data_IF_463437677686
#
_entry.id   IF_463437677686
#
_cell.length_a   1.000
_cell.length_b   1.000
_cell.length_c   1.000
_cell.angle_alpha   90.00
_cell.angle_beta   90.00
_cell.angle_gamma   90.00
#
_symmetry.space_group_name_H-M   'P 1'
#
loop_
_entity.id
_entity.type
_entity.pdbx_description
1 polymer ?
#
# COMPACT_ATOMS: atom_id res chain seq x y z
N UNK A 1 1.08 -1.88 -23.52
CA UNK A 1 1.14 -0.28 -23.17
C UNK A 1 1.98 -0.58 -21.93
N UNK A 2 3.22 0.40 -21.79
CA UNK A 2 4.07 -0.36 -21.02
C UNK A 2 3.20 0.90 -19.41
N UNK A 3 3.37 0.49 -18.14
CA UNK A 3 2.64 1.60 -17.16
C UNK A 3 3.48 2.84 -17.10
N UNK A 4 3.29 3.94 -16.59
CA UNK A 4 4.06 4.93 -16.02
C UNK A 4 4.64 4.45 -15.04
N UNK A 5 6.22 5.04 -15.24
CA UNK A 5 6.77 4.48 -13.56
C UNK A 5 6.08 5.98 -12.45
N UNK A 6 5.65 5.23 -11.88
CA UNK A 6 6.10 7.07 -10.27
C UNK A 6 7.25 6.89 -10.00
N UNK A 7 7.75 8.22 -10.08
CA UNK A 7 8.56 8.70 -9.32
C UNK A 7 8.40 9.77 -8.23
N UNK A 8 8.93 8.92 -6.57
CA UNK A 8 8.48 9.57 -5.96
C UNK A 8 10.14 10.43 -5.77
N UNK A 9 9.93 11.43 -4.95
CA UNK A 9 11.14 12.10 -4.56
C UNK A 9 11.91 12.50 -5.68
N UNK A 10 11.51 12.82 -6.53
CA UNK A 10 12.38 13.18 -7.63
C UNK A 10 13.94 13.82 -7.89
N UNK A 11 14.31 14.58 -6.67
CA UNK A 11 15.40 15.58 -6.71
C UNK A 11 16.55 14.38 -5.32
N UNK A 12 15.63 13.58 -5.10
CA UNK A 12 16.82 12.32 -4.32
C UNK A 12 17.64 11.45 -5.31
N UNK A 13 18.87 11.38 -4.90
CA UNK A 13 19.63 10.56 -5.35
C UNK A 13 19.07 9.16 -5.33
N UNK A 14 19.47 8.12 -6.24
CA UNK A 14 18.84 6.64 -6.63
C UNK A 14 19.75 5.90 -5.76
N UNK A 15 19.48 5.18 -4.99
CA UNK A 15 20.23 3.74 -4.56
C UNK A 15 20.49 2.52 -5.34
N UNK A 16 21.22 2.21 -5.17
CA UNK A 16 21.64 0.80 -6.14
C UNK A 16 22.09 1.33 -7.77
N UNK A 17 22.11 2.56 -8.40
CA UNK A 17 21.88 2.90 -9.69
C UNK A 17 21.00 2.55 -10.33
N UNK A 18 21.20 2.42 -12.31
CA UNK A 18 20.40 2.28 -13.10
C UNK A 18 20.12 1.00 -12.78
N UNK A 19 20.94 -0.19 -12.45
CA UNK A 19 20.60 -1.51 -12.18
C UNK A 19 20.29 -2.15 -11.26
N UNK A 20 19.36 -1.04 -10.00
CA UNK A 20 18.71 -1.98 -9.56
C UNK A 20 17.24 -2.75 -9.79
N UNK A 21 17.14 -3.84 -8.76
CA UNK A 21 16.30 -4.73 -9.38
C UNK A 21 15.03 -4.12 -8.93
N UNK A 22 13.78 -4.71 -9.48
CA UNK A 22 12.67 -4.72 -9.14
C UNK A 22 12.10 -5.52 -7.97
N UNK A 23 11.47 -4.83 -6.94
CA UNK A 23 11.47 -5.45 -5.81
C UNK A 23 9.42 -5.48 -5.18
N UNK A 24 9.26 -6.84 -5.40
CA UNK A 24 8.04 -7.29 -5.70
C UNK A 24 7.27 -7.12 -4.53
N UNK A 25 5.93 -6.20 -4.09
CA UNK A 25 5.06 -5.71 -2.87
C UNK A 25 3.99 -6.78 -3.25
N UNK A 26 3.12 -7.19 -1.99
CA UNK A 26 2.25 -7.40 -2.41
C UNK A 26 1.35 -6.35 -1.08
N UNK A 27 0.29 -5.51 -1.57
CA UNK A 27 -0.36 -4.81 -0.90
C UNK A 27 -1.47 -5.33 -0.53
N UNK A 28 -2.18 -5.11 0.51
CA UNK A 28 -4.26 -5.56 0.84
C UNK A 28 -4.77 -4.34 0.64
N UNK A 29 -5.66 -4.39 0.32
CA UNK A 29 -6.90 -3.53 0.35
C UNK A 29 -7.69 -3.83 1.00
N UNK A 30 -7.69 -3.55 2.25
CA UNK A 30 -8.91 -4.06 2.80
C UNK A 30 -10.13 -3.28 2.84
N UNK A 31 -11.37 -4.24 2.34
CA UNK A 31 -12.46 -2.92 2.32
C UNK A 31 -13.70 -3.43 2.91
N UNK A 32 -14.57 -2.59 3.71
CA UNK A 32 -15.24 -2.90 4.99
C UNK A 32 -16.60 -3.63 3.96
N UNK A 33 -17.78 -3.50 4.92
CA UNK A 33 -18.92 -3.69 3.79
C UNK A 33 -19.79 -2.15 3.80
N UNK A 34 -19.12 -1.34 4.38
CA UNK A 34 -19.54 0.07 4.24
C UNK A 34 -18.72 1.22 3.10
N UNK A 35 -17.94 0.24 2.66
CA UNK A 35 -17.07 0.38 1.98
C UNK A 35 -15.85 1.46 2.13
N UNK A 36 -15.19 1.58 3.81
CA UNK A 36 -14.08 1.95 4.35
C UNK A 36 -13.01 0.89 3.92
N UNK A 37 -12.09 1.67 3.71
CA UNK A 37 -10.75 0.93 3.20
C UNK A 37 -9.41 1.08 4.52
N UNK A 38 -8.47 0.16 5.11
CA UNK A 38 -7.36 -0.04 5.96
C UNK A 38 -6.30 0.69 5.35
N UNK A 39 -6.37 1.70 5.89
CA UNK A 39 -4.51 2.62 5.66
C UNK A 39 -3.65 2.07 7.29
N UNK A 40 -2.34 1.95 7.35
CA UNK A 40 -1.39 1.40 8.51
C UNK A 40 -0.23 2.67 8.23
N UNK A 41 0.14 3.29 9.78
CA UNK A 41 1.17 4.42 9.22
C UNK A 41 2.57 3.63 9.23
N UNK A 42 3.50 3.69 8.17
CA UNK A 42 4.97 3.40 8.46
C UNK A 42 5.58 2.87 10.07
N UNK A 43 6.25 2.04 10.25
CA UNK A 43 6.26 2.05 11.90
C UNK A 43 7.85 2.81 11.89
N UNK A 44 8.09 3.30 13.56
CA UNK A 44 9.17 3.67 13.64
C UNK A 44 10.28 2.78 13.07
N UNK A 45 11.78 3.74 12.64
CA UNK A 45 12.76 3.44 12.11
C UNK A 45 12.85 2.65 10.54
N UNK A 46 11.47 2.53 10.14
CA UNK A 46 11.28 2.73 8.40
C UNK A 46 11.92 3.78 7.61
N UNK A 47 11.62 3.55 6.53
CA UNK A 47 11.86 4.81 5.09
C UNK A 47 10.66 5.48 5.55
N UNK A 48 10.46 6.72 5.38
CA UNK A 48 9.25 7.12 5.55
C UNK A 48 8.26 6.84 6.62
N UNK A 49 8.80 6.90 7.78
CA UNK A 49 8.08 6.53 8.73
C UNK A 49 6.99 7.33 9.00
N UNK A 50 5.83 7.41 9.51
CA UNK A 50 4.86 7.75 10.02
C UNK A 50 3.83 8.52 8.90
N UNK A 51 4.14 8.05 7.90
CA UNK A 51 3.31 8.04 6.14
C UNK A 51 2.52 6.80 6.63
N UNK A 52 1.26 7.32 5.55
CA UNK A 52 0.20 5.87 5.48
C UNK A 52 0.42 5.74 4.45
N UNK A 53 -0.32 4.29 4.73
CA UNK A 53 -0.07 3.38 3.05
C UNK A 53 -1.30 1.99 3.38
N UNK A 54 -1.44 1.21 2.25
CA UNK A 54 -2.19 0.30 2.62
C UNK A 54 -0.95 -0.94 2.83
N UNK A 55 -1.29 -1.89 4.11
CA UNK A 55 -0.69 -3.25 4.64
C UNK A 55 -0.33 -3.76 3.45
N UNK A 56 1.19 -4.67 3.55
CA UNK A 56 1.35 -5.57 2.98
C UNK A 56 2.92 -5.80 3.12
N UNK A 57 4.10 -6.41 2.00
CA UNK A 57 5.13 -6.67 2.42
C UNK A 57 5.61 -7.17 1.21
N UNK A 58 6.94 -7.54 1.43
CA UNK A 58 7.81 -7.97 0.08
C UNK A 58 7.40 -9.00 -0.26
N UNK A 59 7.24 -9.75 -1.37
CA UNK A 59 7.60 -11.29 -1.02
C UNK A 59 8.71 -11.94 -1.17
N UNK A 60 9.34 -13.08 -0.53
CA UNK A 60 9.94 -14.00 -0.42
C UNK A 60 10.03 -14.70 -1.44
N UNK A 61 11.37 -15.40 -1.80
CA UNK A 61 11.61 -16.06 -3.00
C UNK A 61 10.47 -17.28 -3.28
N UNK A 62 10.50 -17.38 -4.67
CA UNK A 62 9.19 -18.31 -4.90
C UNK A 62 8.31 -17.99 -4.53
N UNK A 63 7.38 -16.91 -3.54
CA UNK A 63 6.06 -16.60 -3.15
C UNK A 63 5.57 -16.14 -4.12
N UNK A 64 4.09 -16.37 -4.26
CA UNK A 64 3.47 -15.35 -4.87
C UNK A 64 2.78 -14.32 -4.47
N UNK A 65 1.72 -13.88 -5.18
CA UNK A 65 1.76 -11.95 -4.70
C UNK A 65 0.52 -12.46 -3.51
N UNK A 66 -0.62 -13.75 -3.94
CA UNK A 66 -1.23 -14.51 -2.47
C UNK A 66 -0.93 -14.49 -1.69
N UNK A 67 0.34 -15.57 -1.71
CA UNK A 67 0.95 -16.29 -0.56
C UNK A 67 1.77 -15.24 0.24
N UNK A 68 2.34 -14.11 -0.60
CA UNK A 68 2.91 -13.55 0.53
C UNK A 68 1.99 -11.95 1.37
N UNK A 69 1.08 -11.88 0.34
CA UNK A 69 -0.24 -11.22 1.29
C UNK A 69 -0.90 -11.50 2.47
N UNK A 70 -1.09 -13.29 2.29
CA UNK A 70 -1.79 -14.07 3.53
C UNK A 70 -0.57 -14.26 4.54
N UNK A 71 0.50 -14.39 4.38
CA UNK A 71 1.84 -14.33 5.60
C UNK A 71 1.77 -12.91 5.66
N UNK A 72 1.59 -11.66 4.93
CA UNK A 72 2.56 -10.52 6.04
C UNK A 72 1.33 -9.98 6.55
N UNK A 73 0.10 -9.96 5.66
CA UNK A 73 -0.68 -9.50 6.73
C UNK A 73 -1.57 -10.38 8.34
N UNK A 74 -0.62 -11.60 7.94
CA UNK A 74 -0.96 -12.55 9.51
C UNK A 74 0.20 -12.15 10.63
N UNK A 75 1.54 -11.98 9.58
CA UNK A 75 2.57 -11.33 10.51
C UNK A 75 2.29 -9.86 10.97
N UNK A 76 1.97 -8.88 10.36
CA UNK A 76 1.98 -7.51 10.77
C UNK A 76 0.88 -7.08 11.71
N UNK A 77 -0.80 -7.17 11.07
CA UNK A 77 -1.70 -7.11 11.63
C UNK A 77 -2.48 -7.78 12.23
N UNK A 78 -2.08 -9.71 12.02
CA UNK A 78 -2.93 -10.37 13.04
C UNK A 78 -3.98 -10.81 12.31
N UNK A 79 -4.49 -10.82 11.17
CA UNK A 79 -5.50 -11.21 10.40
C UNK A 79 -5.47 -12.57 9.48
N UNK A 80 -5.94 -13.33 9.22
CA UNK A 80 -6.49 -14.29 7.85
C UNK A 80 -7.29 -13.57 7.31
N UNK A 81 -6.77 -13.75 5.73
CA UNK A 81 -8.22 -13.05 5.12
C UNK A 81 -8.45 -14.05 4.71
N UNK A 82 -9.25 -13.82 3.28
CA UNK A 82 -10.09 -14.95 2.68
C UNK A 82 -10.00 -14.25 1.57
N UNK A 83 -10.73 -14.38 0.67
CA UNK A 83 -10.32 -14.19 -0.94
C UNK A 83 -9.91 -13.02 -1.26
N UNK A 84 -8.76 -13.27 -2.04
CA UNK A 84 -7.68 -12.33 -2.70
C UNK A 84 -8.35 -11.70 -4.06
N UNK A 85 -8.24 -10.95 -3.99
CA UNK A 85 -8.83 -10.02 -5.73
C UNK A 85 -7.88 -9.50 -6.03
N UNK A 86 -7.07 -10.05 -7.00
CA UNK A 86 -5.86 -8.93 -7.67
C UNK A 86 -6.57 -7.48 -8.38
N UNK A 87 -6.35 -6.44 -8.66
CA UNK A 87 -6.94 -5.06 -8.49
C UNK A 87 -5.75 -4.92 -9.45
N UNK A 88 -4.57 -4.35 -9.10
CA UNK A 88 -3.71 -3.44 -10.04
C UNK A 88 -2.61 -3.50 -9.58
N UNK A 89 -0.99 -3.25 -10.67
CA UNK A 89 -0.16 -3.02 -9.96
C UNK A 89 0.06 -1.68 -10.55
N UNK A 90 1.28 -1.34 -9.79
CA UNK A 90 1.79 0.05 -9.94
C UNK A 90 3.17 -0.41 -9.64
N UNK A 91 4.33 0.52 -10.53
CA UNK A 91 5.88 0.68 -10.46
C UNK A 91 6.10 1.89 -9.99
N UNK A 92 6.74 2.04 -8.38
CA UNK A 92 6.89 3.31 -8.15
C UNK A 92 8.30 3.25 -7.67
N UNK A 93 9.20 4.14 -8.24
CA UNK A 93 10.81 4.61 -8.53
C UNK A 93 10.74 5.47 -6.80
N UNK A 94 11.04 4.73 -5.56
CA UNK A 94 11.64 5.41 -4.54
C UNK A 94 13.26 5.72 -4.90
N UNK A 95 13.58 6.54 -4.19
CA UNK A 95 14.83 6.40 -3.81
C UNK A 95 15.28 5.65 -2.96
N UNK A 96 14.94 5.12 -2.43
CA UNK A 96 15.37 3.74 -1.80
C UNK A 96 15.37 2.51 -2.54
N UNK A 97 14.59 2.26 -3.56
CA UNK A 97 14.04 1.29 -3.88
C UNK A 97 13.36 1.24 -4.99
N UNK A 98 13.28 0.72 -5.93
CA UNK A 98 12.37 0.54 -7.23
C UNK A 98 11.57 -0.91 -7.27
N UNK A 99 10.16 -0.30 -6.80
CA UNK A 99 8.97 -1.53 -6.46
C UNK A 99 8.16 -1.35 -7.38
N UNK A 100 7.64 -2.79 -7.48
CA UNK A 100 6.25 -3.26 -7.67
C UNK A 100 5.25 -3.12 -6.90
N UNK A 101 4.06 -2.78 -6.71
CA UNK A 101 3.14 -2.73 -5.92
C UNK A 101 2.13 -3.64 -6.64
N UNK A 102 1.70 -4.94 -5.87
CA UNK A 102 0.93 -5.57 -6.16
C UNK A 102 -0.56 -5.22 -5.48
N UNK A 103 -1.50 -4.64 -5.61
CA UNK A 103 -2.47 -4.21 -4.73
C UNK A 103 -3.71 -5.13 -5.17
N UNK A 104 -3.92 -5.89 -4.05
CA UNK A 104 -5.13 -6.70 -3.74
C UNK A 104 -6.17 -6.47 -3.37
N UNK A 105 -7.41 -6.55 -3.79
CA UNK A 105 -8.65 -6.03 -2.82
C UNK A 105 -9.45 -7.30 -1.90
N UNK A 106 -9.22 -7.30 -0.75
CA UNK A 106 -10.26 -8.22 0.32
C UNK A 106 -11.63 -7.87 0.96
N UNK A 107 -11.86 -8.33 0.96
CA UNK A 107 -13.18 -8.09 1.48
C UNK A 107 -13.54 -8.38 2.80
N UNK A 108 -13.11 -9.58 3.27
CA UNK A 108 -13.38 -11.06 4.13
C UNK A 108 -12.31 -11.34 5.04
N UNK A 109 -12.07 -11.36 6.10
CA UNK A 109 -11.03 -11.83 7.07
C UNK A 109 -11.74 -12.45 8.37
N UNK A 110 -10.51 -12.93 9.25
CA UNK A 110 -11.03 -13.25 10.52
C UNK A 110 -10.07 -12.86 11.39
N UNK A 111 -10.20 -12.89 12.14
CA UNK A 111 -9.28 -12.38 13.34
C UNK A 111 -9.61 -11.02 13.80
N UNK A 112 -9.01 -10.24 15.13
CA UNK A 112 -9.40 -8.58 15.19
C UNK A 112 -7.31 -7.90 14.91
N UNK A 113 -7.42 -6.81 14.28
CA UNK A 113 -6.27 -6.13 14.01
C UNK A 113 -5.70 -6.23 15.22
N UNK A 114 -4.46 -6.30 14.93
CA UNK A 114 -3.30 -6.15 16.24
C UNK A 114 -2.16 -5.01 15.28
N UNK A 115 -1.50 -4.14 15.67
CA UNK A 115 -0.55 -3.89 14.95
C UNK A 115 0.84 -4.05 15.57
N UNK A 116 1.40 -5.20 15.35
CA UNK A 116 2.34 -5.84 16.17
C UNK A 116 3.90 -5.02 15.87
N UNK A 117 3.89 -4.37 14.75
CA UNK A 117 5.30 -3.58 14.85
C UNK A 117 5.22 -1.88 15.01
N UNK A 118 4.02 -1.56 15.80
CA UNK A 118 3.77 -0.31 16.44
C UNK A 118 3.91 0.90 15.50
N UNK A 119 2.92 0.30 14.54
CA UNK A 119 2.14 1.52 13.47
C UNK A 119 0.78 1.44 13.89
N UNK A 120 0.59 2.21 13.57
CA UNK A 120 -1.00 2.92 13.63
C UNK A 120 -2.27 2.44 12.41
N UNK A 121 -3.06 2.55 12.88
CA UNK A 121 -4.49 1.93 11.94
C UNK A 121 -5.60 3.24 11.53
N UNK A 122 -6.14 3.15 10.83
CA UNK A 122 -7.19 3.88 10.47
C UNK A 122 -8.12 3.56 9.35
N UNK A 123 -9.51 3.27 9.53
CA UNK A 123 -10.44 2.84 8.56
C UNK A 123 -10.72 4.65 7.75
N UNK A 124 -10.40 4.28 6.95
CA UNK A 124 -10.67 5.80 5.90
C UNK A 124 -11.59 5.34 4.58
N UNK A 125 -12.60 6.84 4.35
CA UNK A 125 -13.07 6.35 3.19
C UNK A 125 -12.36 8.11 2.37
N UNK A 126 -13.08 8.65 1.23
CA UNK A 126 -12.67 10.02 0.43
C UNK A 126 -13.46 10.65 0.91
N UNK A 127 -12.59 12.16 1.54
CA UNK A 127 -11.06 12.59 1.47
C UNK A 127 -10.58 11.85 2.53
N UNK A 128 -9.44 11.20 2.40
CA UNK A 128 -8.51 10.40 3.12
C UNK A 128 -8.33 11.79 4.31
N UNK A 129 -8.33 11.37 5.76
CA UNK A 129 -8.19 12.30 6.57
C UNK A 129 -6.67 12.47 7.06
N UNK A 130 -6.06 10.79 7.28
CA UNK A 130 -4.62 10.58 7.67
C UNK A 130 -3.70 11.71 6.84
N UNK A 131 -2.84 12.00 6.95
CA UNK A 131 -1.22 12.16 6.54
C UNK A 131 0.06 12.28 7.51
N UNK A 132 0.71 12.31 6.38
CA UNK A 132 0.82 12.35 5.32
C UNK A 132 0.85 10.83 4.51
N UNK A 133 0.21 10.83 3.59
CA UNK A 133 0.19 9.85 2.68
C UNK A 133 1.49 9.61 1.57
N UNK A 134 1.79 8.05 1.57
CA UNK A 134 2.95 7.43 0.95
C UNK A 134 2.63 7.51 -0.34
N UNK A 135 3.59 8.16 -1.13
CA UNK A 135 3.00 8.48 -3.03
C UNK A 135 2.73 6.84 -3.66
N UNK A 136 3.50 6.01 -2.91
CA UNK A 136 2.25 4.61 -3.83
C UNK A 136 1.02 4.59 -3.52
N UNK A 137 0.24 5.36 -2.25
CA UNK A 137 -1.10 5.35 -1.97
C UNK A 137 -1.71 6.22 -2.77
N UNK A 138 -1.45 7.10 -3.64
CA UNK A 138 -1.77 8.43 -3.46
C UNK A 138 -2.67 7.72 -5.23
N UNK A 139 -2.45 6.84 -6.18
CA UNK A 139 -2.60 6.58 -7.27
C UNK A 139 -3.89 5.61 -7.07
N UNK A 140 -3.52 5.09 -5.80
CA UNK A 140 -4.89 4.02 -4.97
C UNK A 140 -5.92 4.86 -4.98
N UNK A 141 -6.06 6.13 -4.56
CA UNK A 141 -6.87 6.87 -3.69
C UNK A 141 -7.80 7.28 -5.06
N UNK A 142 -6.86 7.35 -6.32
CA UNK A 142 -7.51 7.99 -7.44
C UNK A 142 -8.31 6.89 -8.29
N UNK A 143 -7.69 5.65 -7.97
CA UNK A 143 -8.85 4.57 -8.45
C UNK A 143 -10.19 4.04 -7.67
N UNK A 144 -9.91 4.49 -6.74
CA UNK A 144 -11.42 4.61 -5.58
C UNK A 144 -12.43 5.79 -6.39
N UNK A 145 -11.47 6.93 -6.04
CA UNK A 145 -12.12 8.03 -6.50
C UNK A 145 -13.14 7.73 -8.38
N UNK A 146 -12.22 7.59 -9.00
CA UNK A 146 -12.42 7.01 -10.10
C UNK A 146 -14.49 5.76 -10.33
N UNK A 147 -13.52 4.80 -9.55
CA UNK A 147 -15.05 3.73 -9.10
C UNK A 147 -16.14 4.10 -8.49
N UNK A 148 -16.07 5.29 -7.45
CA UNK A 148 -16.63 6.21 -6.80
C UNK A 148 -17.58 7.06 -7.14
N UNK A 149 -17.16 7.95 -8.65
CA UNK A 149 -17.41 9.02 -8.97
C UNK A 149 -17.25 9.90 -8.01
N UNK A 150 -16.35 10.31 -7.10
CA UNK A 150 -15.63 10.99 -6.17
C UNK A 150 -15.06 12.23 -7.03
N UNK A 151 -15.59 13.04 -7.11
CA UNK A 151 -14.94 14.11 -7.83
C UNK A 151 -14.09 15.63 -7.28
N UNK A 152 -13.62 15.32 -5.42
CA UNK A 152 -12.76 16.26 -5.13
C UNK A 152 -11.26 15.69 -4.36
N UNK A 153 -10.41 16.63 -3.95
CA UNK A 153 -9.55 16.35 -3.58
C UNK A 153 -9.55 14.84 -2.80
N UNK A 154 -8.67 13.46 -3.25
CA UNK A 154 -8.73 12.61 -1.78
C UNK A 154 -7.95 12.63 -0.24
N UNK A 155 -7.22 13.33 -0.73
CA UNK A 155 -6.52 13.58 0.78
C UNK A 155 -6.26 14.82 0.44
N UNK A 156 -5.10 14.90 1.41
CA UNK A 156 -4.35 16.68 2.05
C UNK A 156 -2.96 16.52 1.51
N UNK A 157 -2.88 17.71 0.37
CA UNK A 157 -1.20 17.86 0.43
C UNK A 157 -0.55 18.33 1.48
N UNK A 158 0.45 17.31 1.74
CA UNK A 158 1.73 18.02 3.01
C UNK A 158 3.13 18.67 1.97
N UNK A 159 3.01 20.22 2.46
CA UNK A 159 4.12 20.32 1.57
C UNK A 159 5.65 20.73 2.41
#
# INVERSE_FOLDING_TARGET
>A
MSAAVLVADGDRPREGGADREVVDVAVGVLVREGGDFLLTSRPPGKVYEGYWEFPGGKLETGESVEAALRRELQEEIGITIGAVHPWRVELVDYPHALVRLNFCKVFAWEGELHMREGQAFAWQTLPVQVQPVLPGTVPVLAWFAAERGFQAATHTVTN
#
